data_IF_870989410229
#
_entry.id   IF_870989410229
#
_cell.length_a   1.000
_cell.length_b   1.000
_cell.length_c   1.000
_cell.angle_alpha   90.00
_cell.angle_beta   90.00
_cell.angle_gamma   90.00
#
_symmetry.space_group_name_H-M   'P 1'
#
loop_
_entity.id
_entity.type
_entity.pdbx_description
1 polymer ?
#
# COMPACT_ATOMS: atom_id res chain seq x y z
N UNK A 1 6.64 13.61 -25.96
CA UNK A 1 5.12 12.77 -26.19
C UNK A 1 4.81 12.08 -24.71
N UNK A 2 4.20 13.19 -23.97
CA UNK A 2 4.10 12.18 -22.20
C UNK A 2 2.73 11.91 -22.52
N UNK A 3 1.89 10.64 -22.09
CA UNK A 3 0.79 10.29 -21.87
C UNK A 3 0.67 9.82 -20.57
N UNK A 4 0.49 11.24 -19.93
CA UNK A 4 0.27 11.14 -18.49
C UNK A 4 -1.53 11.40 -18.90
N UNK A 5 -2.26 9.52 -18.82
CA UNK A 5 -3.51 9.41 -18.43
C UNK A 5 -3.61 9.90 -16.99
N UNK A 6 -4.30 11.08 -16.53
CA UNK A 6 -5.41 11.67 -15.22
C UNK A 6 -6.31 10.39 -15.26
N UNK A 7 -6.23 9.65 -14.46
CA UNK A 7 -7.45 9.58 -14.43
C UNK A 7 -8.06 10.41 -13.36
N UNK A 8 -9.46 10.71 -13.03
CA UNK A 8 -9.99 11.92 -12.55
C UNK A 8 -9.68 11.93 -10.86
N UNK A 9 -8.71 12.87 -10.54
CA UNK A 9 -8.14 12.84 -8.89
C UNK A 9 -9.31 12.68 -8.34
N UNK A 10 -10.61 13.40 -8.90
CA UNK A 10 -11.56 14.14 -7.86
C UNK A 10 -12.19 13.03 -7.19
N UNK A 11 -13.05 12.11 -7.89
CA UNK A 11 -13.83 11.37 -7.41
C UNK A 11 -13.54 10.19 -6.32
N UNK A 12 -12.22 10.09 -7.03
CA UNK A 12 -11.28 8.91 -5.96
C UNK A 12 -10.43 9.81 -4.34
N UNK A 13 -10.69 10.72 -4.41
CA UNK A 13 -10.64 11.36 -2.89
C UNK A 13 -11.56 10.82 -1.94
N UNK A 14 -13.08 11.37 -2.63
CA UNK A 14 -14.00 11.24 -2.12
C UNK A 14 -14.65 10.02 -1.46
N UNK A 15 -13.89 9.08 -1.50
CA UNK A 15 -13.79 7.47 -0.86
C UNK A 15 -13.24 7.76 0.47
N UNK A 16 -12.11 7.87 0.59
CA UNK A 16 -10.90 8.08 1.94
C UNK A 16 -12.07 9.48 3.04
N UNK A 17 -12.60 10.20 2.54
CA UNK A 17 -13.35 11.59 3.15
C UNK A 17 -14.53 10.59 3.96
N UNK A 18 -14.68 9.28 3.76
CA UNK A 18 -16.11 9.09 4.38
C UNK A 18 -14.96 8.09 5.22
N UNK A 19 -13.62 7.50 5.40
CA UNK A 19 -13.39 6.78 6.32
C UNK A 19 -12.92 7.71 7.67
N UNK A 20 -13.63 7.44 8.70
CA UNK A 20 -13.60 8.18 10.12
C UNK A 20 -12.52 7.11 10.72
N UNK A 21 -11.38 8.08 11.59
CA UNK A 21 -10.51 7.75 12.45
C UNK A 21 -11.51 8.19 13.73
N UNK A 22 -11.42 7.85 14.80
CA UNK A 22 -12.09 7.94 16.05
C UNK A 22 -11.36 7.64 16.89
N UNK A 23 -10.90 8.56 17.38
CA UNK A 23 -10.33 8.61 18.88
C UNK A 23 -10.91 8.39 20.23
N UNK A 24 -10.94 7.30 21.04
CA UNK A 24 -11.69 7.50 22.23
C UNK A 24 -10.85 7.60 23.84
N UNK A 25 -11.25 8.85 24.12
CA UNK A 25 -10.59 9.21 25.56
C UNK A 25 -9.07 9.39 25.76
N UNK A 26 -8.64 9.95 24.83
CA UNK A 26 -7.56 10.37 24.52
C UNK A 26 -6.75 10.80 25.53
N UNK A 27 -5.74 10.82 26.25
CA UNK A 27 -5.24 11.32 27.56
C UNK A 27 -4.17 12.94 26.74
N UNK A 28 -3.65 12.29 25.86
CA UNK A 28 -2.36 13.24 25.77
C UNK A 28 -2.80 13.76 24.32
N UNK A 29 -2.66 15.14 24.29
CA UNK A 29 -3.10 16.22 22.90
C UNK A 29 -2.17 15.88 21.95
N UNK A 30 -0.82 15.65 22.01
CA UNK A 30 0.01 15.50 20.98
C UNK A 30 0.05 14.20 20.54
N UNK A 31 -1.23 12.97 20.79
CA UNK A 31 -1.01 11.99 20.15
C UNK A 31 -2.28 11.81 19.28
N UNK A 32 -3.17 13.17 19.51
CA UNK A 32 -4.43 14.05 18.26
C UNK A 32 -3.22 14.82 17.43
N UNK A 33 -2.40 15.22 17.70
CA UNK A 33 -1.99 16.08 16.56
C UNK A 33 -0.83 15.00 15.87
N UNK A 34 -0.21 14.65 16.30
CA UNK A 34 0.33 13.09 15.36
C UNK A 34 -0.30 12.35 14.90
N UNK A 35 -1.83 11.89 15.29
CA UNK A 35 -2.89 11.24 14.74
C UNK A 35 -3.13 11.82 13.00
N UNK A 36 -3.43 13.11 13.37
CA UNK A 36 -3.77 14.29 12.08
C UNK A 36 -2.75 14.19 11.36
N UNK A 37 -1.50 14.21 11.62
CA UNK A 37 -0.27 14.11 10.92
C UNK A 37 -0.03 13.23 9.94
N UNK A 38 -0.29 11.69 10.61
CA UNK A 38 -0.19 10.22 10.33
C UNK A 38 -1.62 9.93 9.16
N UNK A 39 -3.08 10.72 9.14
CA UNK A 39 -3.94 10.51 8.44
C UNK A 39 -4.10 11.46 7.33
N UNK A 40 -3.05 12.71 7.53
CA UNK A 40 -3.37 13.24 6.10
C UNK A 40 -2.26 12.63 5.07
N UNK A 41 -0.99 12.02 5.37
CA UNK A 41 -0.18 11.76 5.24
C UNK A 41 -0.73 10.66 4.29
N UNK A 42 -1.62 9.86 4.18
CA UNK A 42 -2.04 8.60 3.89
C UNK A 42 -3.52 9.18 3.32
N UNK A 43 -3.75 10.52 3.23
CA UNK A 43 -4.87 11.55 2.47
C UNK A 43 -6.53 10.89 3.06
N UNK A 44 -6.49 10.67 4.48
CA UNK A 44 -7.97 11.03 5.43
C UNK A 44 -7.77 12.28 6.28
N UNK A 45 -9.09 12.42 6.28
CA UNK A 45 -9.73 13.53 6.46
C UNK A 45 -10.72 13.45 8.18
N UNK A 46 -11.03 13.05 8.06
CA UNK A 46 -12.26 12.86 9.25
C UNK A 46 -11.86 11.97 10.12
N UNK A 47 -11.81 13.17 11.02
CA UNK A 47 -11.46 12.74 12.65
C UNK A 47 -12.52 12.91 13.61
N UNK A 48 -12.34 12.19 14.27
CA UNK A 48 -13.58 12.47 15.59
C UNK A 48 -12.78 12.13 17.25
N UNK A 49 -12.98 12.84 18.02
CA UNK A 49 -12.55 12.45 19.16
C UNK A 49 -13.96 12.34 20.32
N UNK A 50 -13.70 11.31 20.73
CA UNK A 50 -14.70 10.71 21.73
C UNK A 50 -13.85 11.33 23.12
N UNK A 51 -14.90 12.31 23.70
CA UNK A 51 -14.74 12.62 24.89
C UNK A 51 -13.03 12.35 25.45
N UNK A 52 -12.22 13.60 24.40
CA UNK A 52 -11.14 13.50 24.83
C UNK A 52 -10.71 13.85 26.07
N UNK A 53 -9.59 13.43 27.03
CA UNK A 53 -9.31 14.36 28.54
C UNK A 53 -8.87 15.98 28.21
N UNK A 54 -8.63 16.55 26.88
CA UNK A 54 -8.07 17.82 26.93
C UNK A 54 -8.59 18.15 25.41
N UNK A 55 -9.29 19.16 24.87
CA UNK A 55 -9.47 19.56 24.33
C UNK A 55 -7.79 19.86 23.11
N UNK A 56 -7.80 19.77 21.92
CA UNK A 56 -6.83 19.86 21.33
C UNK A 56 -6.31 21.08 21.35
N UNK A 57 -4.94 21.09 21.83
CA UNK A 57 -4.34 22.80 22.34
C UNK A 57 -2.94 22.86 21.58
N UNK A 58 -2.15 23.80 22.00
CA UNK A 58 -0.77 24.20 21.21
C UNK A 58 0.32 22.84 20.80
N UNK A 59 0.30 22.18 21.85
CA UNK A 59 0.89 20.96 21.70
C UNK A 59 0.24 19.77 20.43
N UNK A 60 -0.83 19.55 20.20
CA UNK A 60 -1.53 18.91 18.92
C UNK A 60 -0.86 19.92 17.74
N UNK A 61 -1.25 21.10 17.59
CA UNK A 61 -1.31 22.22 16.89
C UNK A 61 0.23 21.47 16.31
N UNK A 62 1.84 21.65 17.12
CA UNK A 62 3.02 21.44 17.15
C UNK A 62 2.94 20.50 16.67
N UNK A 63 2.95 19.01 16.89
CA UNK A 63 2.65 17.51 15.95
C UNK A 63 2.32 17.70 14.98
N UNK A 64 0.81 18.34 15.04
CA UNK A 64 0.29 18.29 13.45
C UNK A 64 0.82 18.38 12.30
N UNK A 65 2.01 18.87 12.04
CA UNK A 65 3.08 19.52 11.21
C UNK A 65 2.53 19.61 9.98
N UNK A 66 1.46 20.52 9.37
CA UNK A 66 1.07 20.78 8.32
C UNK A 66 -0.65 20.09 7.87
N UNK A 67 -0.77 19.56 9.34
CA UNK A 67 -2.43 19.21 9.09
C UNK A 67 -2.91 19.56 9.99
N UNK A 68 -3.07 21.09 9.95
CA UNK A 68 -4.28 21.75 11.17
C UNK A 68 -5.45 21.68 10.48
N UNK A 69 -5.38 21.57 9.48
CA UNK A 69 -6.58 21.36 8.92
C UNK A 69 -7.64 20.23 8.94
N UNK A 70 -6.99 19.26 9.53
CA UNK A 70 -8.02 17.46 10.09
C UNK A 70 -7.82 17.99 11.48
N UNK A 71 -7.41 18.30 12.64
CA UNK A 71 -7.65 18.94 13.70
C UNK A 71 -8.40 20.25 13.94
N UNK A 72 -8.46 21.32 12.96
CA UNK A 72 -9.37 22.25 12.91
C UNK A 72 -11.37 21.92 12.68
N UNK A 73 -11.20 20.47 11.44
CA UNK A 73 -12.45 20.15 11.55
C UNK A 73 -12.42 18.87 12.41
N UNK A 74 -11.74 18.46 12.98
CA UNK A 74 -12.12 17.29 14.43
C UNK A 74 -13.66 17.72 15.07
N UNK A 75 -14.50 16.81 14.91
CA UNK A 75 -15.39 16.48 15.62
C UNK A 75 -15.43 16.25 16.98
N UNK A 76 -16.14 16.83 18.12
CA UNK A 76 -15.70 16.29 19.40
C UNK A 76 -17.22 15.89 19.45
N UNK A 77 -17.57 14.51 20.08
CA UNK A 77 -18.51 13.96 20.46
C UNK A 77 -18.38 13.09 21.91
N UNK A 78 -19.39 13.06 22.80
CA UNK A 78 -19.34 12.17 24.20
C UNK A 78 -19.63 11.14 24.08
N UNK A 79 -20.21 10.26 23.15
CA UNK A 79 -19.84 8.82 23.49
C UNK A 79 -19.81 8.20 22.02
N UNK A 80 -19.04 7.17 21.88
CA UNK A 80 -18.82 6.48 20.50
C UNK A 80 -19.75 5.66 19.66
N UNK A 81 -20.70 6.00 20.42
CA UNK A 81 -22.14 5.58 19.91
C UNK A 81 -22.62 6.60 19.06
N UNK A 82 -22.67 8.30 19.19
CA UNK A 82 -23.01 9.41 18.82
C UNK A 82 -21.59 9.39 17.63
N UNK A 83 -20.37 8.72 17.57
CA UNK A 83 -19.24 9.07 16.55
C UNK A 83 -19.33 8.07 15.38
N UNK A 84 -20.33 6.94 15.90
CA UNK A 84 -20.46 5.34 14.77
C UNK A 84 -21.50 5.34 13.90
N UNK A 85 -22.68 5.99 14.65
CA UNK A 85 -24.15 5.59 14.17
C UNK A 85 -24.72 5.78 12.64
N UNK A 86 -23.60 6.40 12.12
CA UNK A 86 -23.58 6.54 10.64
C UNK A 86 -23.34 5.70 9.85
N UNK A 87 -22.26 4.83 10.44
CA UNK A 87 -21.60 3.82 9.71
C UNK A 87 -21.95 2.24 9.69
N UNK A 88 -21.75 1.86 8.10
CA UNK A 88 -22.39 0.55 7.74
C UNK A 88 -21.02 -0.12 8.25
N UNK A 89 -19.99 0.28 8.96
CA UNK A 89 -19.27 -0.54 9.24
C UNK A 89 -18.17 0.03 10.29
N UNK A 90 -18.05 -0.86 11.87
CA UNK A 90 -16.99 -0.21 12.80
C UNK A 90 -15.79 -0.67 13.29
N UNK A 91 -14.70 -0.75 13.27
CA UNK A 91 -14.00 -1.78 13.54
C UNK A 91 -12.86 -1.11 14.81
N UNK A 92 -12.64 -1.58 15.30
CA UNK A 92 -12.10 -1.55 16.87
C UNK A 92 -10.45 -2.21 17.46
N UNK A 93 -9.75 -1.22 17.18
CA UNK A 93 -8.44 -1.90 17.66
C UNK A 93 -8.13 -2.36 19.18
N UNK A 94 -8.27 -3.16 18.84
CA UNK A 94 -7.76 -4.02 19.96
C UNK A 94 -6.77 -5.42 20.18
N UNK A 95 -5.86 -5.17 21.18
CA UNK A 95 -5.10 -6.24 21.69
C UNK A 95 -5.50 -7.77 21.56
N UNK A 96 -5.04 -8.83 20.86
CA UNK A 96 -5.86 -10.00 20.77
C UNK A 96 -6.64 -10.68 22.30
N UNK A 97 -7.96 -10.39 22.31
CA UNK A 97 -8.56 -10.69 23.42
C UNK A 97 -9.03 -12.18 23.54
N UNK A 98 -8.79 -13.23 24.54
CA UNK A 98 -9.16 -14.36 24.88
C UNK A 98 -9.90 -15.03 25.81
N UNK A 99 -10.58 -13.65 25.93
CA UNK A 99 -12.42 -13.82 26.69
C UNK A 99 -13.58 -14.35 26.10
N UNK A 100 -13.85 -13.39 24.55
CA UNK A 100 -14.59 -13.26 23.62
C UNK A 100 -14.12 -13.77 22.64
N UNK A 101 -14.58 -14.58 21.55
CA UNK A 101 -13.70 -14.75 20.59
C UNK A 101 -14.72 -13.66 18.97
N UNK A 102 -14.80 -12.39 18.91
CA UNK A 102 -14.47 -11.61 18.00
C UNK A 102 -14.42 -12.29 16.96
N UNK A 103 -14.47 -12.01 15.59
CA UNK A 103 -14.38 -11.27 14.35
C UNK A 103 -13.17 -10.58 14.39
N UNK A 104 -11.98 -11.08 14.42
CA UNK A 104 -10.96 -10.33 14.41
C UNK A 104 -10.32 -10.31 12.67
N UNK A 105 -9.31 -9.21 12.23
CA UNK A 105 -9.07 -8.87 11.19
C UNK A 105 -7.24 -8.34 11.67
N UNK A 106 -6.88 -9.07 10.54
CA UNK A 106 -5.65 -8.67 10.25
C UNK A 106 -5.17 -7.31 9.55
N UNK A 107 -4.09 -6.36 9.86
CA UNK A 107 -4.15 -4.74 9.12
C UNK A 107 -4.68 -5.03 7.80
N UNK A 108 -3.62 -5.53 7.17
CA UNK A 108 -4.16 -5.63 5.45
C UNK A 108 -5.89 -5.79 5.15
N UNK A 109 -6.55 -7.09 5.56
CA UNK A 109 -7.78 -7.31 5.62
C UNK A 109 -8.52 -6.23 6.24
N UNK A 110 -7.85 -5.37 7.30
CA UNK A 110 -8.97 -3.99 7.95
C UNK A 110 -8.94 -3.08 6.63
N UNK A 111 -7.70 -2.87 5.86
CA UNK A 111 -7.74 -1.85 4.91
C UNK A 111 -8.92 -2.20 3.51
N UNK A 112 -8.36 -3.28 3.44
CA UNK A 112 -9.34 -3.79 2.19
C UNK A 112 -10.45 -4.11 2.58
N UNK A 113 -11.32 -4.30 3.63
CA UNK A 113 -12.84 -4.62 4.10
C UNK A 113 -13.28 -3.07 4.44
N UNK A 114 -12.36 -1.84 4.55
CA UNK A 114 -12.71 -0.37 5.01
C UNK A 114 -13.04 -0.34 3.18
N UNK A 115 -12.07 -0.42 2.61
CA UNK A 115 -12.45 0.27 1.26
C UNK A 115 -13.53 -0.71 0.59
N UNK A 116 -13.90 -1.67 0.83
CA UNK A 116 -14.72 -2.26 -0.23
C UNK A 116 -15.81 -1.55 0.67
N UNK A 117 -16.47 -1.51 1.78
CA UNK A 117 -17.60 -1.08 2.43
C UNK A 117 -18.18 0.43 1.86
N UNK A 118 -16.60 0.92 2.08
CA UNK A 118 -17.10 2.95 1.87
C UNK A 118 -17.40 3.09 0.94
N UNK A 119 -18.10 2.26 -0.09
CA UNK A 119 -18.70 2.87 -1.60
C UNK A 119 -19.85 3.17 -1.40
N UNK A 120 -20.44 2.57 -0.25
CA UNK A 120 -21.97 2.18 0.65
C UNK A 120 -22.18 3.16 1.52
N UNK A 121 -21.05 3.23 2.48
CA UNK A 121 -21.10 3.69 3.63
C UNK A 121 -20.62 4.57 4.47
N UNK A 122 -20.27 5.67 5.22
CA UNK A 122 -19.00 5.95 6.34
C UNK A 122 -18.55 4.34 7.35
N UNK A 123 -17.43 4.52 7.00
CA UNK A 123 -16.86 3.47 8.29
C UNK A 123 -15.75 3.93 9.15
N UNK A 124 -15.72 3.58 9.94
CA UNK A 124 -14.95 4.11 11.63
C UNK A 124 -14.04 3.11 11.63
N UNK A 125 -12.97 3.48 11.89
CA UNK A 125 -11.62 2.64 12.61
C UNK A 125 -11.37 3.40 13.78
N UNK A 126 -11.77 2.90 15.19
CA UNK A 126 -12.00 2.96 16.35
C UNK A 126 -10.60 2.81 17.27
N UNK A 127 -10.05 3.71 17.55
CA UNK A 127 -8.49 3.53 18.75
C UNK A 127 -9.23 4.10 19.90
N UNK A 128 -8.61 3.37 21.19
CA UNK A 128 -8.92 3.41 22.56
C UNK A 128 -7.44 4.29 22.97
N UNK A 129 -7.95 4.54 24.41
CA UNK A 129 -6.83 5.20 25.54
C UNK A 129 -5.91 4.51 25.21
N UNK A 130 -4.43 5.19 25.54
CA UNK A 130 -2.89 4.87 25.18
C UNK A 130 -2.81 3.90 26.24
N UNK A 131 -3.30 3.69 27.30
CA UNK A 131 -2.79 2.95 28.64
C UNK A 131 -3.62 1.55 28.74
N UNK A 132 -4.92 1.71 28.08
CA UNK A 132 -5.89 0.43 28.38
C UNK A 132 -6.66 0.15 27.18
N UNK A 133 -6.89 0.54 25.87
CA UNK A 133 -7.26 0.31 24.92
C UNK A 133 -8.89 1.10 25.37
N UNK A 134 -9.15 -0.31 24.16
CA UNK A 134 -10.91 0.01 24.17
C UNK A 134 -11.68 -0.66 25.50
N UNK A 135 -12.36 -0.59 26.29
CA UNK A 135 -13.56 -0.74 26.63
C UNK A 135 -14.26 -2.11 26.07
N UNK A 136 -14.38 -3.13 27.17
CA UNK A 136 -15.35 -4.11 26.82
C UNK A 136 -16.70 -3.51 25.76
N UNK A 137 -17.15 -2.94 26.34
CA UNK A 137 -18.75 -2.18 26.13
C UNK A 137 -18.17 -1.05 24.44
N UNK A 138 -17.14 -0.69 24.21
CA UNK A 138 -16.71 -0.35 23.41
C UNK A 138 -16.58 -1.30 22.40
N UNK A 139 -15.78 -2.20 22.51
CA UNK A 139 -15.32 -3.45 21.72
C UNK A 139 -16.96 -4.08 21.18
N UNK A 140 -18.05 -3.83 22.09
CA UNK A 140 -19.28 -5.07 21.24
C UNK A 140 -20.01 -3.48 20.39
N UNK A 141 -19.50 -2.46 20.41
CA UNK A 141 -20.00 -1.82 19.44
C UNK A 141 -19.08 -1.71 17.81
N UNK A 142 -18.20 -2.58 18.35
CA UNK A 142 -17.57 -2.93 16.63
C UNK A 142 -18.07 -4.05 16.21
N UNK A 143 -18.32 -3.74 14.85
CA UNK A 143 -18.46 -5.26 13.95
C UNK A 143 -17.45 -6.49 14.03
N UNK A 144 -15.96 -5.66 13.82
CA UNK A 144 -14.80 -6.68 13.71
C UNK A 144 -13.80 -5.99 15.05
N UNK A 145 -13.17 -6.94 15.14
CA UNK A 145 -11.33 -6.10 15.80
C UNK A 145 -10.05 -5.95 14.98
N UNK A 146 -9.23 -5.69 14.90
CA UNK A 146 -7.84 -5.48 14.55
C UNK A 146 -6.87 -5.14 15.86
N UNK A 147 -5.93 -6.12 15.34
CA UNK A 147 -4.67 -6.41 16.27
C UNK A 147 -3.76 -6.29 15.09
N UNK A 148 -2.19 -5.15 15.49
CA UNK A 148 -1.48 -4.95 14.41
C UNK A 148 -0.43 -6.18 15.22
N UNK A 149 -0.15 -7.07 14.03
CA UNK A 149 1.12 -7.70 15.12
C UNK A 149 2.08 -7.41 14.83
N UNK A 150 2.68 -7.89 16.36
CA UNK A 150 3.98 -6.66 16.84
C UNK A 150 5.06 -7.91 17.68
N UNK A 151 5.77 -7.27 18.26
CA UNK A 151 6.25 -8.64 19.45
C UNK A 151 5.63 -8.72 20.32
N UNK A 152 5.50 -10.65 20.51
CA UNK A 152 4.82 -10.52 21.59
C UNK A 152 5.09 -10.21 22.97
N UNK A 153 6.43 -9.92 23.02
CA UNK A 153 7.22 -9.54 24.38
C UNK A 153 7.22 -8.01 24.52
N UNK A 154 6.81 -7.11 24.04
CA UNK A 154 6.62 -5.84 23.84
C UNK A 154 5.34 -5.53 22.51
N UNK A 155 4.48 -6.01 22.51
CA UNK A 155 2.92 -5.62 21.93
C UNK A 155 2.44 -4.27 21.69
N UNK A 156 3.03 -3.20 22.84
CA UNK A 156 1.81 -1.87 22.99
C UNK A 156 2.58 -1.15 21.90
N UNK A 157 1.80 -0.71 20.62
CA UNK A 157 2.25 0.66 19.96
C UNK A 157 1.72 1.78 20.40
N UNK A 158 2.17 2.92 20.22
CA UNK A 158 1.75 4.31 20.80
C UNK A 158 0.77 4.56 19.74
N UNK A 159 -0.42 5.31 20.29
CA UNK A 159 -1.68 5.98 19.73
C UNK A 159 -1.30 5.91 18.39
N UNK A 160 -0.67 6.83 17.93
CA UNK A 160 -0.27 7.92 16.52
C UNK A 160 0.53 6.61 15.52
N UNK A 161 1.33 5.72 16.35
CA UNK A 161 2.01 4.64 15.28
C UNK A 161 1.11 3.31 14.74
N UNK A 162 -0.18 3.32 15.77
CA UNK A 162 -1.00 2.10 15.42
C UNK A 162 -2.26 2.79 14.61
N UNK A 163 -2.31 4.58 14.71
CA UNK A 163 -2.87 4.69 13.55
C UNK A 163 -2.23 5.17 12.35
N UNK A 164 -0.79 5.50 12.28
CA UNK A 164 -0.14 5.15 11.09
C UNK A 164 0.07 4.03 10.15
N UNK A 165 -0.22 2.53 11.00
CA UNK A 165 0.37 1.80 10.53
C UNK A 165 -1.05 0.94 9.86
N UNK A 166 -2.65 1.56 10.16
CA UNK A 166 -4.14 0.87 9.84
C UNK A 166 -4.16 2.24 8.50
N UNK A 167 -3.76 3.49 8.77
CA UNK A 167 -3.95 4.35 7.82
C UNK A 167 -3.12 3.85 6.50
N UNK A 168 -2.65 3.59 6.70
CA UNK A 168 -1.22 3.04 5.66
C UNK A 168 -1.66 1.63 5.08
N UNK A 169 -2.23 0.84 5.71
CA UNK A 169 -2.93 -0.33 5.04
C UNK A 169 -4.69 -0.14 4.32
N UNK A 170 -5.37 1.12 4.39
CA UNK A 170 -6.29 1.62 4.17
C UNK A 170 -6.04 2.10 2.62
N UNK A 171 -4.65 3.40 2.58
CA UNK A 171 -4.18 3.65 1.83
C UNK A 171 -3.57 2.63 0.69
N UNK A 172 -3.22 1.79 0.82
CA UNK A 172 -2.50 0.17 0.09
C UNK A 172 -3.83 -0.23 -0.52
N UNK A 173 -5.00 -0.47 0.11
CA UNK A 173 -6.05 -1.45 -0.43
C UNK A 173 -6.87 0.14 -1.51
N UNK A 174 -6.81 1.22 -0.86
CA UNK A 174 -7.14 2.20 -2.02
C UNK A 174 -6.51 2.59 -3.21
N UNK A 175 -5.23 2.46 -3.09
CA UNK A 175 -4.05 2.40 -4.44
C UNK A 175 -4.28 0.86 -5.16
N UNK A 176 -4.33 -0.11 -4.41
CA UNK A 176 -4.46 -1.30 -5.21
C UNK A 176 -5.86 -1.36 -5.63
N UNK A 177 -7.37 -0.94 -5.32
CA UNK A 177 -8.45 -1.06 -6.16
C UNK A 177 -8.41 -0.06 -7.53
N UNK A 178 -7.91 1.21 -7.14
CA UNK A 178 -7.21 2.09 -8.22
C UNK A 178 -6.25 2.06 -9.41
N UNK A 179 -5.88 0.45 -9.51
CA UNK A 179 -4.76 -0.18 -10.18
C UNK A 179 -5.82 -0.44 -11.36
N UNK A 180 -5.42 0.36 -12.55
CA UNK A 180 -5.61 -0.04 -13.67
C UNK A 180 -5.34 -1.16 -14.11
N UNK A 181 -5.50 -2.29 -14.62
CA UNK A 181 -4.47 -3.49 -14.95
C UNK A 181 -3.49 -3.05 -16.11
N UNK A 182 -2.23 -2.99 -15.98
CA UNK A 182 -1.00 -2.51 -16.21
C UNK A 182 -1.37 -3.30 -17.84
N UNK A 183 -1.13 -2.50 -18.75
CA UNK A 183 -1.20 -3.17 -20.42
C UNK A 183 -0.17 -4.30 -20.19
N UNK A 184 -0.68 -5.76 -20.14
CA UNK A 184 -0.12 -6.95 -20.44
C UNK A 184 1.13 -6.96 -21.42
N UNK A 185 2.15 -6.32 -21.38
CA UNK A 185 2.98 -6.26 -22.65
C UNK A 185 3.35 -8.26 -22.89
N UNK A 186 3.38 -8.36 -23.77
CA UNK A 186 3.63 -9.87 -24.25
C UNK A 186 4.76 -9.87 -23.83
N UNK A 187 5.11 -11.13 -22.66
CA UNK A 187 6.03 -11.96 -22.69
C UNK A 187 6.34 -12.49 -23.77
N UNK A 188 7.42 -12.60 -23.82
CA UNK A 188 7.83 -14.09 -25.42
C UNK A 188 7.68 -14.83 -24.78
N UNK A 189 7.27 -16.02 -25.50
CA UNK A 189 7.56 -17.67 -25.01
C UNK A 189 9.17 -17.91 -24.70
N UNK A 190 8.96 -19.21 -24.05
CA UNK A 190 10.49 -19.69 -24.26
C UNK A 190 10.67 -20.11 -24.69
N UNK A 191 10.16 -20.71 -26.03
CA UNK A 191 10.87 -20.87 -27.58
C UNK A 191 11.22 -20.31 -28.14
N UNK A 192 10.83 -18.76 -28.23
CA UNK A 192 11.50 -17.66 -28.72
C UNK A 192 12.33 -16.93 -28.22
N UNK A 193 12.59 -16.99 -26.75
CA UNK A 193 13.96 -16.57 -25.90
C UNK A 193 14.82 -17.90 -26.54
N UNK A 194 14.82 -19.19 -26.77
CA UNK A 194 15.65 -19.89 -26.94
C UNK A 194 15.79 -19.47 -28.74
N UNK A 195 15.22 -19.47 -29.16
CA UNK A 195 15.85 -18.79 -30.67
C UNK A 195 16.85 -17.94 -30.61
N UNK A 196 16.23 -16.99 -30.45
CA UNK A 196 17.09 -15.63 -30.19
C UNK A 196 18.16 -15.87 -29.18
N UNK A 197 18.70 -17.09 -28.12
CA UNK A 197 19.76 -17.33 -27.77
C UNK A 197 20.68 -18.21 -28.47
N UNK A 198 19.79 -18.51 -29.56
CA UNK A 198 20.46 -19.44 -30.47
C UNK A 198 21.49 -18.75 -31.41
N UNK A 199 20.41 -17.57 -32.39
CA UNK A 199 21.08 -16.41 -32.84
C UNK A 199 21.77 -15.83 -32.76
N UNK A 200 22.00 -15.52 -31.03
CA UNK A 200 23.05 -14.59 -30.46
C UNK A 200 24.16 -15.59 -30.36
N UNK A 201 24.35 -16.47 -30.07
CA UNK A 201 25.80 -17.73 -30.02
C UNK A 201 26.06 -17.49 -31.30
N UNK A 202 25.12 -17.81 -32.15
CA UNK A 202 25.87 -18.02 -33.48
C UNK A 202 26.46 -16.68 -34.45
N UNK A 203 25.53 -15.79 -33.82
CA UNK A 203 26.20 -14.43 -34.65
C UNK A 203 27.48 -14.24 -33.84
N UNK A 204 27.45 -14.04 -32.25
CA UNK A 204 29.46 -14.28 -31.64
C UNK A 204 30.05 -14.63 -31.95
N UNK A 205 30.09 -16.02 -31.97
CA UNK A 205 30.81 -16.85 -32.96
C UNK A 205 30.92 -16.55 -34.32
N UNK A 206 30.29 -16.03 -34.92
CA UNK A 206 30.71 -15.59 -36.60
C UNK A 206 31.66 -14.40 -36.53
N UNK A 207 31.42 -13.64 -35.61
CA UNK A 207 32.54 -12.69 -35.16
C UNK A 207 33.21 -12.64 -34.21
N UNK A 208 33.95 -14.15 -33.96
CA UNK A 208 35.28 -14.76 -33.03
C UNK A 208 34.71 -13.93 -31.97
N UNK A 209 33.76 -13.93 -31.31
CA UNK A 209 33.86 -13.29 -29.73
C UNK A 209 33.35 -14.34 -29.02
N UNK A 210 33.33 -15.65 -29.43
CA UNK A 210 33.10 -16.79 -28.77
C UNK A 210 33.86 -17.73 -29.65
N UNK A 211 35.28 -18.32 -28.87
CA UNK A 211 35.51 -18.81 -29.87
C UNK A 211 35.77 -20.96 -29.52
N UNK A 212 35.55 -21.33 -30.48
CA UNK A 212 34.99 -22.81 -30.46
C UNK A 212 36.08 -23.69 -29.26
N UNK A 213 37.21 -23.01 -29.63
CA UNK A 213 38.36 -24.40 -28.98
C UNK A 213 38.14 -23.01 -27.02
N UNK A 214 37.68 -22.16 -26.90
CA UNK A 214 37.21 -22.21 -25.18
C UNK A 214 35.85 -20.83 -25.09
N UNK A 215 34.91 -21.56 -25.55
CA UNK A 215 33.57 -21.25 -25.23
C UNK A 215 33.27 -20.43 -23.87
N UNK A 216 34.11 -20.66 -22.83
CA UNK A 216 34.21 -20.13 -21.67
C UNK A 216 32.54 -20.30 -21.37
N UNK A 217 32.06 -18.91 -19.95
CA UNK A 217 30.96 -18.78 -19.78
C UNK A 217 29.84 -17.77 -20.72
N UNK A 218 29.88 -17.26 -21.69
CA UNK A 218 30.03 -16.25 -21.71
C UNK A 218 28.13 -16.85 -22.13
N UNK A 219 27.97 -17.29 -22.79
CA UNK A 219 26.62 -17.71 -22.89
C UNK A 219 25.49 -17.95 -21.88
N UNK A 220 26.22 -18.46 -20.87
CA UNK A 220 25.36 -18.43 -19.48
C UNK A 220 25.19 -17.38 -19.00
N UNK A 221 25.92 -16.54 -18.91
CA UNK A 221 26.65 -14.82 -18.70
C UNK A 221 25.46 -14.32 -19.32
N UNK A 222 25.01 -14.33 -20.36
CA UNK A 222 24.07 -13.66 -21.72
C UNK A 222 22.67 -14.32 -21.28
N UNK A 223 22.53 -15.31 -21.09
CA UNK A 223 21.66 -16.35 -20.62
C UNK A 223 20.87 -15.56 -19.41
N UNK A 224 21.86 -15.41 -18.67
CA UNK A 224 21.53 -15.41 -17.17
C UNK A 224 20.95 -13.63 -16.92
N UNK A 225 21.66 -12.81 -17.82
CA UNK A 225 21.55 -11.30 -18.34
C UNK A 225 20.03 -10.92 -18.49
N UNK A 226 19.58 -11.57 -19.83
CA UNK A 226 18.02 -11.21 -20.69
C UNK A 226 17.12 -11.96 -19.77
N UNK A 227 16.94 -13.44 -18.79
CA UNK A 227 16.70 -13.87 -18.60
C UNK A 227 15.97 -12.98 -17.30
N UNK A 228 17.11 -12.50 -16.59
CA UNK A 228 16.83 -11.63 -15.34
C UNK A 228 16.02 -10.04 -15.59
N UNK A 229 16.71 -9.18 -17.03
CA UNK A 229 15.52 -8.55 -17.87
C UNK A 229 14.56 -8.30 -18.12
N UNK A 230 14.05 -9.76 -18.27
CA UNK A 230 12.52 -10.18 -18.97
C UNK A 230 11.98 -9.01 -20.10
N UNK A 231 12.66 -9.09 -21.21
CA UNK A 231 12.73 -8.74 -22.42
C UNK A 231 10.98 -8.53 -23.15
N UNK A 232 10.43 -8.30 -23.25
CA UNK A 232 9.13 -7.93 -24.07
C UNK A 232 9.43 -8.70 -25.31
N UNK A 233 8.20 -9.17 -25.93
CA UNK A 233 8.27 -9.73 -27.17
C UNK A 233 8.63 -8.21 -28.60
N UNK A 234 8.63 -7.21 -28.29
CA UNK A 234 8.86 -6.50 -29.30
C UNK A 234 10.37 -6.41 -29.07
N UNK A 235 10.86 -6.11 -27.78
CA UNK A 235 12.30 -5.50 -27.81
C UNK A 235 13.29 -6.85 -28.31
N UNK A 236 12.73 -8.44 -27.57
CA UNK A 236 13.33 -9.36 -28.48
C UNK A 236 13.40 -9.38 -30.15
N UNK A 237 12.43 -9.37 -30.55
CA UNK A 237 12.07 -8.51 -32.35
C UNK A 237 13.35 -7.52 -32.37
N UNK A 238 13.41 -6.89 -31.32
CA UNK A 238 14.85 -5.67 -31.59
C UNK A 238 16.46 -6.02 -31.72
N UNK A 239 16.63 -6.74 -30.85
CA UNK A 239 17.63 -7.71 -30.50
C UNK A 239 17.66 -8.64 -31.46
N UNK A 240 17.31 -9.22 -32.10
CA UNK A 240 17.19 -10.10 -32.80
C UNK A 240 17.43 -9.72 -34.17
N UNK A 241 16.91 -8.43 -34.55
CA UNK A 241 17.15 -6.96 -35.76
C UNK A 241 18.21 -6.80 -35.89
N UNK A 242 18.99 -6.42 -34.44
CA UNK A 242 20.21 -6.08 -34.21
C UNK A 242 21.44 -7.64 -35.00
N UNK A 243 20.97 -8.32 -34.35
CA UNK A 243 21.99 -9.52 -34.50
C UNK A 243 21.89 -10.00 -36.24
N UNK A 244 20.65 -10.05 -36.83
CA UNK A 244 20.58 -9.81 -37.96
C UNK A 244 20.93 -9.20 -39.23
N UNK A 245 21.44 -7.74 -38.35
CA UNK A 245 21.98 -6.53 -39.07
C UNK A 245 23.55 -6.93 -39.03
N UNK A 246 24.46 -7.07 -37.92
CA UNK A 246 25.52 -7.81 -37.59
C UNK A 246 26.04 -8.72 -38.84
N UNK A 247 24.97 -9.97 -38.57
CA UNK A 247 25.03 -11.15 -39.63
C UNK A 247 25.36 -10.95 -40.84
N UNK A 248 24.12 -9.66 -41.18
CA UNK A 248 24.32 -8.87 -42.83
C UNK A 248 25.98 -8.21 -43.13
N UNK A 249 26.05 -7.67 -41.79
CA UNK A 249 27.46 -6.93 -42.50
C UNK A 249 28.69 -7.86 -42.39
N UNK A 250 28.83 -9.08 -41.86
CA UNK A 250 29.70 -10.04 -41.51
C UNK A 250 30.14 -10.39 -43.22
N UNK A 251 28.64 -11.39 -44.14
CA UNK A 251 28.44 -11.62 -45.28
C UNK A 251 28.78 -10.70 -46.13
N UNK A 252 29.06 -9.05 -46.07
CA UNK A 252 29.77 -8.36 -47.29
C UNK A 252 31.16 -8.46 -46.67
N UNK A 253 31.70 -8.69 -46.46
CA UNK A 253 33.57 -8.66 -46.36
C UNK A 253 33.82 -10.19 -46.60
N UNK A 254 32.90 -11.19 -47.08
CA UNK A 254 33.51 -12.30 -47.46
C UNK A 254 33.11 -11.89 -48.92
#
# INVERSE_FOLDING_TARGET
>A
MSITKNAPQSASSEILDKVRVVLVNTSHTGNIGSTARAMKTMGLSQLVLVDPVDKPDGKASALAAGAGDVLANAKIVSTLEEAVKDCGLVVGTSARSRTLSWPMLEPRECGEKLISEVEQYPVALVFGRENNGLSNEELQQCHFHVCIPANPEYSSLNLAAAVQTLCYEIRMAFLNKSRIPEETNEYPLADDLERFYSHLEQTLSKTNFIIPQHPGMVMTKLRRLFNRARPETQELNILRGILASVDKSIKAKD
#
